data_IF_920705909543
#
_entry.id   IF_920705909543
#
_cell.length_a   1.000
_cell.length_b   1.000
_cell.length_c   1.000
_cell.angle_alpha   90.00
_cell.angle_beta   90.00
_cell.angle_gamma   90.00
#
_symmetry.space_group_name_H-M   'P 1'
#
loop_
_entity.id
_entity.type
_entity.pdbx_description
1 polymer ?
#
# COMPACT_ATOMS: atom_id res chain seq x y z
N UNK A 1 18.91 0.92 5.56
CA UNK A 1 17.96 0.08 6.44
C UNK A 1 16.64 1.67 6.35
N UNK A 2 15.61 1.07 6.33
CA UNK A 2 14.71 1.81 7.03
C UNK A 2 13.32 1.07 8.01
N UNK A 3 12.44 1.73 8.47
CA UNK A 3 10.83 1.17 8.29
C UNK A 3 9.93 1.45 7.53
N UNK A 4 9.44 0.42 7.07
CA UNK A 4 8.31 0.53 6.39
C UNK A 4 7.07 0.15 7.33
N UNK A 5 5.94 1.12 6.89
CA UNK A 5 4.37 1.50 7.65
C UNK A 5 3.68 1.09 6.69
N UNK A 6 2.75 0.18 6.56
CA UNK A 6 1.15 -0.06 6.12
C UNK A 6 0.83 -0.11 7.12
N UNK A 7 -0.69 0.52 6.88
CA UNK A 7 -1.95 0.39 7.92
C UNK A 7 -3.83 0.58 7.46
N UNK A 8 -4.29 -0.46 7.78
CA UNK A 8 -5.83 0.35 7.54
C UNK A 8 -6.11 0.85 8.87
N UNK A 9 -7.88 0.95 9.31
CA UNK A 9 -7.97 1.65 10.04
C UNK A 9 -8.22 0.79 11.47
N UNK A 10 -8.07 -0.44 11.36
CA UNK A 10 -8.13 -1.58 12.87
C UNK A 10 -6.62 -2.54 12.88
N UNK A 11 -5.84 -1.90 12.09
CA UNK A 11 -4.08 -2.68 12.29
C UNK A 11 -3.14 -1.52 11.47
N UNK A 12 -2.03 -1.51 12.35
CA UNK A 12 -0.40 -1.31 11.52
C UNK A 12 0.59 -1.82 11.63
N UNK A 13 0.97 -2.32 10.42
CA UNK A 13 2.14 -3.12 10.03
C UNK A 13 3.16 -2.28 9.94
N UNK A 14 4.08 -2.65 10.69
CA UNK A 14 5.63 -1.86 10.77
C UNK A 14 7.09 -2.64 10.71
N UNK A 15 7.47 -2.32 9.51
CA UNK A 15 8.72 -3.26 9.43
C UNK A 15 10.05 -2.64 8.83
N UNK A 16 11.14 -3.55 9.34
CA UNK A 16 12.29 -2.74 9.22
C UNK A 16 12.99 -3.26 8.52
N UNK A 17 13.89 -2.87 7.34
CA UNK A 17 14.69 -3.71 6.18
C UNK A 17 15.10 -2.72 5.00
N UNK A 18 15.91 -3.33 3.79
CA UNK A 18 15.97 -2.66 2.95
C UNK A 18 14.90 -2.46 1.35
N UNK A 19 14.83 -1.60 1.13
CA UNK A 19 13.82 -1.87 -0.26
C UNK A 19 14.70 -2.49 -1.18
N UNK A 20 14.58 -3.72 -2.32
CA UNK A 20 15.50 -4.24 -2.82
C UNK A 20 14.31 -5.34 -3.72
N UNK A 21 15.13 -5.78 -4.84
CA UNK A 21 14.10 -6.69 -5.73
C UNK A 21 12.90 -6.05 -6.04
N UNK A 22 13.10 -4.64 -6.22
CA UNK A 22 11.76 -3.94 -7.04
C UNK A 22 11.12 -4.62 -8.43
N UNK A 23 10.16 -5.41 -8.47
CA UNK A 23 9.56 -5.34 -9.56
C UNK A 23 8.42 -4.61 -10.11
N UNK A 24 8.50 -4.04 -11.04
CA UNK A 24 7.56 -3.49 -11.67
C UNK A 24 6.63 -4.00 -12.45
N UNK A 25 5.20 -4.02 -12.88
CA UNK A 25 4.19 -4.15 -13.68
C UNK A 25 2.81 -3.40 -13.97
N UNK A 26 2.25 -4.06 -15.02
CA UNK A 26 1.26 -2.69 -15.49
C UNK A 26 0.33 -2.53 -14.46
N UNK A 27 -0.22 -3.46 -14.04
CA UNK A 27 -1.48 -3.51 -12.77
C UNK A 27 -0.34 -3.26 -10.96
N UNK A 28 0.12 -3.96 -10.71
CA UNK A 28 0.77 -4.17 -9.78
C UNK A 28 2.39 -4.56 -9.80
N UNK A 29 3.19 -3.71 -8.51
CA UNK A 29 4.60 -4.16 -8.50
C UNK A 29 5.14 -4.34 -6.80
N UNK A 30 5.58 -4.86 -6.79
CA UNK A 30 6.67 -6.11 -6.04
C UNK A 30 7.46 -5.20 -5.55
N UNK A 31 7.91 -5.21 -4.04
CA UNK A 31 9.53 -5.24 -3.28
C UNK A 31 8.94 -6.72 -2.95
N UNK A 32 10.27 -7.64 -2.81
CA UNK A 32 9.87 -9.18 -2.57
C UNK A 32 11.71 -9.33 -2.01
N UNK A 33 11.94 -9.57 -0.46
CA UNK A 33 12.54 -9.91 0.19
C UNK A 33 12.23 -10.41 1.66
N UNK A 34 13.19 -10.64 2.39
CA UNK A 34 12.70 -11.06 3.61
C UNK A 34 12.66 -10.38 4.59
N UNK A 35 13.07 -9.30 4.63
CA UNK A 35 12.83 -8.10 5.48
C UNK A 35 10.63 -7.20 5.09
N UNK A 36 11.24 -6.40 3.95
CA UNK A 36 9.78 -5.81 3.47
C UNK A 36 9.64 -6.98 2.06
N UNK A 37 8.46 -7.43 2.28
CA UNK A 37 7.61 -7.96 1.37
C UNK A 37 6.20 -7.13 1.45
N UNK A 38 6.20 -6.20 -0.50
CA UNK A 38 5.23 -5.56 -0.59
C UNK A 38 4.85 -5.75 -1.61
N UNK A 39 3.02 -5.76 -1.62
CA UNK A 39 2.72 -5.82 -2.83
C UNK A 39 1.79 -4.68 -3.16
N UNK A 40 2.34 -3.89 -4.22
CA UNK A 40 1.77 -2.21 -4.46
C UNK A 40 0.74 -2.62 -5.74
N UNK A 41 -0.35 -1.27 -5.42
CA UNK A 41 -0.40 -1.41 -6.62
C UNK A 41 -0.83 0.48 -6.96
N UNK A 42 -0.35 0.38 -7.87
CA UNK A 42 0.71 1.99 -8.04
C UNK A 42 -1.08 3.09 -8.61
N UNK A 43 -1.99 2.60 -9.67
CA UNK A 43 -3.32 3.88 -9.55
C UNK A 43 -3.59 3.92 -8.76
N UNK A 44 -3.51 3.79 -7.28
CA UNK A 44 -3.75 4.28 -5.92
C UNK A 44 -2.65 5.24 -5.38
N UNK A 45 -1.39 5.46 -5.69
CA UNK A 45 -0.43 5.79 -5.40
C UNK A 45 -0.75 7.23 -5.98
N UNK A 46 -1.09 8.51 -5.41
CA UNK A 46 -1.90 10.00 -6.21
C UNK A 46 -0.76 10.86 -5.52
N UNK A 47 -0.29 10.97 -4.29
CA UNK A 47 0.03 11.86 -4.07
C UNK A 47 2.01 11.53 -3.28
N UNK A 48 2.98 12.33 -2.98
CA UNK A 48 4.17 11.50 -2.15
C UNK A 48 4.66 12.65 -1.72
N UNK A 49 4.76 13.05 -0.58
CA UNK A 49 5.53 13.91 0.29
C UNK A 49 6.99 13.39 0.94
N UNK A 50 8.06 13.83 1.12
CA UNK A 50 9.36 13.77 1.64
C UNK A 50 8.82 14.93 2.89
N UNK A 51 8.96 14.59 3.83
CA UNK A 51 8.85 14.89 5.31
C UNK A 51 10.07 14.98 6.00
N UNK A 52 10.24 15.95 6.60
CA UNK A 52 11.30 16.18 7.89
C UNK A 52 10.87 16.92 8.53
N UNK A 53 10.47 16.17 10.27
CA UNK A 53 9.66 17.01 11.28
C UNK A 53 10.58 16.98 12.65
N UNK A 54 10.64 17.70 13.32
CA UNK A 54 11.60 17.92 14.50
C UNK A 54 10.61 17.12 15.41
N UNK A 55 11.50 16.31 16.81
CA UNK A 55 11.02 15.82 17.44
C UNK A 55 11.23 16.31 18.60
N UNK A 56 10.21 16.18 20.03
CA UNK A 56 10.24 16.81 21.13
C UNK A 56 11.68 17.01 21.92
N UNK A 57 12.32 15.65 21.33
CA UNK A 57 13.50 15.29 22.19
C UNK A 57 14.88 15.71 21.12
N UNK A 58 14.75 16.82 20.13
CA UNK A 58 15.85 17.22 19.39
C UNK A 58 15.87 16.44 18.12
N UNK A 59 15.26 15.18 18.07
CA UNK A 59 15.71 14.41 16.72
C UNK A 59 14.81 14.84 15.42
N UNK A 60 15.59 14.95 14.31
CA UNK A 60 15.06 15.13 13.60
C UNK A 60 14.44 13.61 12.72
N UNK A 61 13.09 13.84 12.38
CA UNK A 61 12.68 12.60 11.63
C UNK A 61 12.73 12.58 10.36
N UNK A 62 13.16 12.07 9.57
CA UNK A 62 12.34 11.85 8.43
C UNK A 62 11.86 10.69 7.80
N UNK A 63 10.74 11.08 6.55
CA UNK A 63 10.04 10.40 5.66
C UNK A 63 9.27 10.25 4.65
N UNK A 64 9.02 8.89 3.94
CA UNK A 64 8.55 9.46 2.74
C UNK A 64 6.69 9.05 3.00
N UNK A 65 5.73 9.79 2.29
CA UNK A 65 4.75 9.03 3.10
C UNK A 65 3.63 9.40 1.54
N UNK A 66 2.87 8.26 1.21
CA UNK A 66 2.40 7.92 0.18
C UNK A 66 0.85 8.16 0.47
N UNK A 67 -0.09 9.05 -0.26
CA UNK A 67 -1.91 8.81 -0.18
C UNK A 67 -2.37 8.56 -1.53
N UNK A 68 -3.41 8.36 -1.05
CA UNK A 68 -4.53 7.84 -2.23
C UNK A 68 -4.93 9.06 -2.56
N UNK A 69 -6.00 8.79 -3.45
CA UNK A 69 -6.86 10.34 -4.25
C UNK A 69 -8.26 11.00 -3.39
N UNK A 70 -8.05 9.89 -2.18
CA UNK A 70 -8.81 10.63 -1.18
C UNK A 70 -8.44 10.89 0.16
N UNK A 71 -6.66 11.42 -0.17
CA UNK A 71 -6.15 11.73 0.82
C UNK A 71 -5.64 10.85 1.64
N UNK A 72 -6.16 9.55 2.40
CA UNK A 72 -6.07 8.34 2.98
C UNK A 72 -4.27 8.16 3.00
N UNK A 73 -4.25 7.52 3.69
CA UNK A 73 -1.86 7.45 4.07
C UNK A 73 -2.42 5.59 3.40
N UNK A 74 -1.30 5.46 2.22
CA UNK A 74 -1.21 4.11 1.70
C UNK A 74 0.09 3.43 2.09
N UNK A 75 1.15 4.33 2.09
CA UNK A 75 2.48 3.16 2.41
C UNK A 75 3.47 4.41 3.43
N UNK A 76 3.65 4.56 4.29
CA UNK A 76 5.20 5.41 4.48
C UNK A 76 6.39 4.40 4.81
N UNK A 77 7.42 5.40 4.63
CA UNK A 77 9.05 5.25 4.50
C UNK A 77 9.58 5.73 5.51
N UNK A 78 9.92 5.71 6.93
CA UNK A 78 11.01 5.87 8.23
C UNK A 78 12.19 6.07 8.04
N UNK A 79 13.14 6.56 7.76
CA UNK A 79 14.68 6.37 8.38
C UNK A 79 14.56 6.17 9.20
N UNK A 80 15.53 5.35 9.84
CA UNK A 80 15.91 4.81 11.09
C UNK A 80 17.23 5.17 11.18
N UNK A 81 17.94 4.92 12.19
CA UNK A 81 19.28 4.96 12.99
C UNK A 81 20.72 4.14 11.84
N UNK A 82 19.81 3.33 10.88
CA UNK A 82 20.59 2.45 10.21
C UNK A 82 20.39 2.83 8.56
N UNK A 83 19.84 3.89 8.12
CA UNK A 83 19.79 4.72 7.63
C UNK A 83 20.79 5.36 6.66
N UNK A 84 21.33 5.47 5.31
CA UNK A 84 22.30 6.34 4.65
C UNK A 84 21.71 7.39 4.37
N UNK A 85 21.46 8.11 5.58
CA UNK A 85 21.06 9.49 5.86
C UNK A 85 21.68 10.75 4.57
N UNK A 86 22.81 10.61 4.72
CA UNK A 86 23.36 11.22 3.42
C UNK A 86 22.98 11.44 2.24
N UNK A 87 22.01 10.32 1.83
CA UNK A 87 21.37 10.44 0.65
C UNK A 87 20.28 11.04 0.31
N UNK A 88 19.37 11.39 1.86
CA UNK A 88 17.89 11.73 2.12
C UNK A 88 18.46 13.19 0.63
N UNK A 89 19.14 14.27 1.28
CA UNK A 89 19.19 15.20 0.16
C UNK A 89 19.42 14.98 -1.30
N UNK A 90 19.60 13.95 -1.86
CA UNK A 90 19.63 13.81 -3.11
C UNK A 90 18.71 12.95 -3.74
N UNK A 91 17.81 12.31 -2.96
CA UNK A 91 16.93 11.79 -3.37
C UNK A 91 15.62 12.58 -3.12
N UNK A 92 15.37 13.53 -2.20
CA UNK A 92 14.45 14.37 -2.46
C UNK A 92 14.24 15.09 -3.64
N UNK A 93 15.44 15.75 -4.18
CA UNK A 93 16.20 16.22 -4.33
C UNK A 93 15.65 15.89 -6.11
N UNK A 94 16.26 15.11 -6.50
CA UNK A 94 15.89 14.13 -7.77
C UNK A 94 14.20 13.67 -8.14
N UNK A 95 13.12 13.43 -7.02
CA UNK A 95 12.03 12.97 -6.77
C UNK A 95 10.96 14.13 -7.00
N UNK A 96 12.09 15.61 -6.26
CA UNK A 96 11.16 16.70 -6.53
C UNK A 96 10.58 16.92 -7.56
N UNK A 97 9.37 17.05 -7.55
CA UNK A 97 8.32 18.54 -8.57
C UNK A 97 8.26 19.57 -8.71
N UNK A 98 8.85 20.15 -10.00
CA UNK A 98 9.20 21.47 -10.17
C UNK A 98 7.94 22.32 -9.46
N UNK A 99 6.65 22.02 -9.78
CA UNK A 99 5.93 23.32 -9.02
C UNK A 99 5.70 21.98 -7.85
N UNK A 100 5.76 23.24 -6.62
CA UNK A 100 5.39 22.52 -5.42
C UNK A 100 4.18 23.48 -4.70
N UNK A 101 3.47 24.31 -4.79
CA UNK A 101 2.17 24.84 -4.61
C UNK A 101 1.02 24.50 -5.51
N UNK A 102 1.05 23.27 -6.13
CA UNK A 102 -0.04 22.90 -6.52
C UNK A 102 -1.53 22.23 -5.48
N UNK A 103 -2.50 22.67 -5.31
CA UNK A 103 -3.32 22.51 -4.20
C UNK A 103 -3.65 21.33 -4.56
N UNK A 104 -4.10 20.21 -3.79
CA UNK A 104 -4.24 18.62 -3.62
C UNK A 104 -5.80 18.79 -3.38
N UNK A 105 -6.02 18.02 -4.90
CA UNK A 105 -7.29 17.60 -5.57
C UNK A 105 -7.88 16.90 -4.96
N UNK A 106 -8.58 16.34 -4.01
CA UNK A 106 -8.80 15.29 -3.40
C UNK A 106 -10.63 14.62 -4.12
N UNK A 107 -10.47 13.11 -4.61
CA UNK A 107 -11.47 12.56 -4.73
C UNK A 107 -12.35 11.96 -3.78
N UNK A 108 -13.58 12.24 -3.69
CA UNK A 108 -14.63 11.38 -2.64
C UNK A 108 -14.02 9.72 -2.45
N UNK A 109 -13.74 9.46 -1.57
CA UNK A 109 -13.67 7.80 -1.15
C UNK A 109 -14.79 7.02 -1.37
N UNK A 110 -15.33 6.02 -2.30
CA UNK A 110 -15.38 4.83 -2.40
C UNK A 110 -16.41 4.50 -1.35
N UNK A 111 -17.51 3.97 -1.16
CA UNK A 111 -17.96 3.59 -0.18
C UNK A 111 -17.67 2.27 0.16
N UNK A 112 -17.07 1.20 1.20
CA UNK A 112 -16.68 0.02 0.96
C UNK A 112 -18.29 -0.68 0.80
N UNK A 113 -17.86 -1.13 -0.16
CA UNK A 113 -18.73 -2.41 -0.72
C UNK A 113 -19.82 -3.23 -0.02
N UNK A 114 -21.27 -3.29 0.44
CA UNK A 114 -22.00 -4.53 1.28
C UNK A 114 -21.37 -5.73 0.83
N UNK A 115 -22.13 -6.79 1.65
CA UNK A 115 -21.93 -8.40 1.59
C UNK A 115 -22.77 -8.52 0.19
N UNK A 116 -22.11 -9.02 -0.70
CA UNK A 116 -23.33 -9.50 -1.90
C UNK A 116 -23.17 -11.33 -2.02
N UNK A 117 -23.85 -11.78 -1.05
CA UNK A 117 -24.34 -12.90 -0.80
C UNK A 117 -25.02 -13.43 -1.58
N UNK A 118 -25.43 -14.75 -2.10
CA UNK A 118 -26.32 -15.68 -3.13
C UNK A 118 -26.21 -16.86 -2.17
N UNK A 119 -27.37 -17.25 -1.34
CA UNK A 119 -27.63 -18.39 -0.61
C UNK A 119 -27.39 -19.63 -1.47
N UNK A 120 -28.26 -19.52 -2.07
CA UNK A 120 -28.62 -20.42 -3.68
C UNK A 120 -27.46 -21.04 -4.03
N UNK A 121 -26.17 -20.42 -4.31
CA UNK A 121 -24.92 -20.67 -4.54
C UNK A 121 -23.71 -21.55 -3.67
N UNK A 122 -24.17 -21.85 -2.03
CA UNK A 122 -23.52 -21.93 -1.31
C UNK A 122 -22.64 -23.15 -1.78
N UNK A 123 -23.51 -24.45 -2.00
CA UNK A 123 -22.71 -25.78 -2.11
C UNK A 123 -21.83 -25.36 -3.65
N UNK A 124 -22.14 -24.89 -4.54
CA UNK A 124 -20.91 -24.37 -5.85
C UNK A 124 -19.96 -23.88 -5.27
N UNK A 125 -20.21 -22.47 -4.25
CA UNK A 125 -19.34 -22.10 -4.01
C UNK A 125 -18.06 -22.66 -3.05
N UNK A 126 -18.68 -23.41 -2.58
CA UNK A 126 -17.71 -24.32 -1.75
C UNK A 126 -17.25 -25.27 -2.66
N UNK A 127 -17.90 -26.04 -3.38
CA UNK A 127 -17.36 -27.01 -4.30
C UNK A 127 -16.09 -26.38 -5.44
N UNK A 128 -16.03 -25.00 -5.25
CA UNK A 128 -15.03 -24.41 -6.46
C UNK A 128 -13.95 -23.76 -5.61
N UNK A 129 -14.16 -23.51 -4.29
CA UNK A 129 -13.39 -23.42 -3.27
C UNK A 129 -12.64 -24.47 -2.91
N UNK A 130 -12.88 -25.91 -2.88
CA UNK A 130 -12.32 -26.87 -2.64
C UNK A 130 -11.00 -27.36 -3.86
N UNK A 131 -11.12 -26.81 -5.19
CA UNK A 131 -10.38 -27.03 -6.14
C UNK A 131 -9.53 -25.51 -6.28
N UNK A 132 -9.40 -24.36 -5.30
CA UNK A 132 -8.40 -23.40 -5.59
C UNK A 132 -7.31 -24.12 -4.68
N UNK A 133 -5.96 -23.86 -6.13
CA UNK A 133 -4.50 -23.92 -5.58
C UNK A 133 -3.60 -23.02 -5.45
N UNK A 134 -4.24 -21.67 -5.56
CA UNK A 134 -2.98 -20.02 -5.68
C UNK A 134 -4.42 -19.01 -5.37
N UNK A 135 -3.67 -18.11 -4.36
CA UNK A 135 -4.76 -17.36 -3.77
C UNK A 135 -5.44 -16.22 -4.37
N UNK A 136 -4.02 -16.32 -5.76
CA UNK A 136 -5.06 -15.41 -6.61
C UNK A 136 -6.24 -15.75 -7.75
N UNK A 137 -6.16 -17.45 -7.43
CA UNK A 137 -7.81 -17.41 -8.01
C UNK A 137 -9.28 -17.50 -7.15
N UNK A 138 -8.59 -17.44 -5.53
CA UNK A 138 -10.28 -16.83 -4.92
C UNK A 138 -11.23 -15.84 -5.56
N UNK A 139 -10.22 -14.46 -5.86
CA UNK A 139 -11.11 -13.53 -6.17
C UNK A 139 -11.89 -13.50 -7.60
N UNK A 140 -11.07 -14.67 -8.36
CA UNK A 140 -11.78 -14.80 -9.48
C UNK A 140 -13.04 -15.44 -9.24
N UNK A 141 -13.10 -16.52 -8.53
CA UNK A 141 -13.87 -17.91 -8.52
C UNK A 141 -15.73 -16.51 -7.91
N UNK A 142 -14.86 -16.29 -6.93
CA UNK A 142 -16.10 -15.08 -5.82
C UNK A 142 -16.93 -14.49 -7.27
N UNK A 143 -16.04 -13.62 -8.60
CA UNK A 143 -16.66 -12.75 -9.28
C UNK A 143 -17.34 -13.51 -10.15
N UNK A 144 -16.91 -14.47 -10.53
CA UNK A 144 -17.46 -15.82 -11.45
C UNK A 144 -19.26 -16.00 -10.82
N UNK A 145 -19.09 -15.91 -9.33
CA UNK A 145 -20.33 -16.33 -8.43
C UNK A 145 -21.61 -15.15 -8.56
N UNK A 146 -20.87 -13.95 -8.78
CA UNK A 146 -21.12 -12.76 -8.49
C UNK A 146 -21.21 -12.30 -6.89
N UNK A 147 -20.31 -12.69 -6.50
CA UNK A 147 -20.60 -12.50 -5.35
C UNK A 147 -19.02 -11.37 -4.74
N UNK A 148 -18.64 -10.87 -3.30
CA UNK A 148 -17.49 -10.45 -2.95
C UNK A 148 -17.02 -11.08 -2.08
N UNK A 149 -15.73 -10.95 -1.50
CA UNK A 149 -14.98 -11.74 -0.06
C UNK A 149 -15.80 -11.42 1.10
N UNK A 150 -16.78 -10.47 1.41
CA UNK A 150 -17.77 -11.19 2.40
C UNK A 150 -18.59 -11.70 2.30
N UNK A 151 -19.24 -11.47 1.30
CA UNK A 151 -20.66 -12.24 0.82
C UNK A 151 -20.26 -13.82 0.41
N UNK A 152 -19.11 -14.28 -0.02
CA UNK A 152 -18.83 -15.57 0.04
C UNK A 152 -18.30 -16.00 1.42
#
# INVERSE_FOLDING_TARGET
>A
EVMALTRNDSCVIEKTGIYEDYRGGPHAALVVNDDIDLRMFPRHWQFAFAVEKHLPDGGLRRSIQVFDAAGGAVHKIFLTAASVAEQWANLVQNLRLEVQDTPLVLSAREPTEAAKEDVDKADHLRAEWDKITDTHQFLQMVHKLKMNRLGA
#
